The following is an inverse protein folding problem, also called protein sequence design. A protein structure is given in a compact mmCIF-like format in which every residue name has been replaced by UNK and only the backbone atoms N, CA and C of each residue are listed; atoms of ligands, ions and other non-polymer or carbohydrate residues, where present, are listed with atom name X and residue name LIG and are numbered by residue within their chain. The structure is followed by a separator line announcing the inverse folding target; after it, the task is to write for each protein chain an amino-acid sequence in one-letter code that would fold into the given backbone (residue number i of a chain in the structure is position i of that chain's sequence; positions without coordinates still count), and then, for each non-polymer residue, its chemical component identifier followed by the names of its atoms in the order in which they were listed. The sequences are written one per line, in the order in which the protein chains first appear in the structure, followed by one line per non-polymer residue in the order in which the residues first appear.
data_IF_469249435161
#
_entry.id   IF_469249435161
#
_cell.length_a   1.000
_cell.length_b   1.000
_cell.length_c   1.000
_cell.angle_alpha   90.00
_cell.angle_beta   90.00
_cell.angle_gamma   90.00
#
_symmetry.space_group_name_H-M   'P 1'
#
loop_
_entity.id
_entity.type
_entity.pdbx_description
1 polymer ?
#
# COMPACT_ATOMS: atom_id res chain seq x y z
N UNK A 1 -9.57 -23.40 -0.25
CA UNK A 1 -9.96 -22.13 -0.20
C UNK A 1 -8.84 -21.04 -0.99
N UNK A 2 -9.19 -20.11 -2.17
CA UNK A 2 -8.34 -19.46 -1.91
C UNK A 2 -7.90 -18.29 -1.42
N UNK A 3 -6.67 -17.80 -0.86
CA UNK A 3 -6.31 -17.23 -0.12
C UNK A 3 -6.49 -16.03 -0.47
N UNK A 4 -6.75 -14.87 0.25
CA UNK A 4 -7.23 -13.23 0.21
C UNK A 4 -5.83 -13.02 -0.65
N UNK A 5 -6.04 -12.17 -1.17
CA UNK A 5 -4.69 -11.36 -1.85
C UNK A 5 -4.60 -9.97 -1.32
N UNK A 6 -3.73 -9.81 -0.88
CA UNK A 6 -3.06 -8.50 -0.13
C UNK A 6 -1.82 -7.32 -0.95
N UNK A 7 -2.50 -6.28 -1.84
CA UNK A 7 -0.99 -5.88 -2.21
C UNK A 7 -0.82 -4.55 -1.89
N UNK A 8 0.47 -4.17 -1.63
CA UNK A 8 1.24 -3.01 -0.69
C UNK A 8 1.93 -2.53 -1.93
N UNK A 9 0.84 -1.23 -2.11
CA UNK A 9 1.95 -0.10 -2.91
C UNK A 9 2.59 1.02 -2.24
N UNK A 10 3.77 0.46 -2.37
CA UNK A 10 4.97 1.01 -1.82
C UNK A 10 5.93 0.31 -0.68
N UNK A 11 7.33 0.03 -1.30
CA UNK A 11 8.21 -0.96 -0.24
C UNK A 11 8.87 -0.34 0.70
N UNK A 12 8.39 0.26 0.70
CA UNK A 12 9.24 1.60 1.84
C UNK A 12 9.05 0.83 3.73
N UNK A 13 9.46 1.90 4.56
CA UNK A 13 9.34 1.87 6.23
C UNK A 13 7.91 0.68 6.45
N UNK A 14 6.85 1.59 6.11
CA UNK A 14 5.22 1.43 6.47
C UNK A 14 5.01 0.65 5.36
N UNK A 15 5.44 0.19 4.10
CA UNK A 15 4.71 -0.89 3.65
C UNK A 15 5.44 -2.26 3.83
N UNK A 16 6.41 -2.36 4.27
CA UNK A 16 7.92 -3.85 4.52
C UNK A 16 6.82 -3.85 5.69
N UNK A 17 7.10 -3.34 7.01
CA UNK A 17 6.48 -3.24 8.21
C UNK A 17 4.76 -3.60 7.77
N UNK A 18 3.90 -3.31 7.07
CA UNK A 18 2.48 -3.78 7.30
C UNK A 18 2.46 -5.42 6.53
N UNK A 19 3.71 -5.35 5.68
CA UNK A 19 3.67 -6.70 4.90
C UNK A 19 3.78 -7.88 5.67
N UNK A 20 4.91 -7.54 6.57
CA UNK A 20 5.10 -8.49 7.77
C UNK A 20 4.12 -8.94 8.79
N UNK A 21 3.52 -7.75 8.91
CA UNK A 21 2.44 -7.97 9.98
C UNK A 21 1.35 -8.59 9.33
N UNK A 22 0.75 -8.03 8.43
CA UNK A 22 -0.19 -9.01 7.37
C UNK A 22 0.41 -10.53 6.97
N UNK A 23 1.58 -10.90 7.22
CA UNK A 23 1.80 -12.19 7.33
C UNK A 23 2.09 -13.11 8.40
N UNK A 24 2.57 -12.40 9.65
CA UNK A 24 2.23 -13.12 10.61
C UNK A 24 0.71 -13.01 10.93
N UNK A 25 -0.39 -12.18 10.49
CA UNK A 25 -1.32 -12.53 10.92
C UNK A 25 -2.22 -13.25 9.66
N UNK A 26 -1.50 -14.23 9.08
CA UNK A 26 -2.17 -14.76 7.99
C UNK A 26 -3.44 -14.02 7.32
N UNK A 27 -3.25 -12.72 7.02
CA UNK A 27 -4.85 -12.23 6.56
C UNK A 27 -4.75 -12.87 5.22
N UNK A 28 -3.68 -12.91 4.44
CA UNK A 28 -3.96 -13.43 3.01
C UNK A 28 -2.45 -13.26 2.26
N UNK A 29 -2.24 -13.45 0.91
CA UNK A 29 -1.38 -13.66 0.40
C UNK A 29 -0.62 -12.30 0.20
N UNK A 30 0.62 -11.82 0.04
CA UNK A 30 1.49 -10.28 0.40
C UNK A 30 1.69 -10.42 -1.20
N UNK A 31 1.30 -9.27 -2.11
CA UNK A 31 2.11 -8.64 -2.60
C UNK A 31 2.61 -7.25 -2.38
N UNK A 32 4.23 -7.21 -2.36
CA UNK A 32 4.75 -5.81 -1.95
C UNK A 32 5.35 -4.84 -3.29
N UNK A 33 4.40 -4.12 -3.70
CA UNK A 33 4.83 -3.37 -5.00
C UNK A 33 5.58 -2.27 -4.86
N UNK A 34 6.72 -1.98 -5.37
CA UNK A 34 7.70 -0.81 -5.78
C UNK A 34 7.70 -0.89 -7.09
N UNK A 35 8.28 0.74 -7.43
CA UNK A 35 9.26 1.20 -8.85
C UNK A 35 10.58 0.79 -8.19
N UNK A 36 11.09 0.52 -7.32
CA UNK A 36 11.97 -0.31 -7.27
C UNK A 36 12.38 -1.37 -6.68
N UNK A 37 12.13 -2.14 -7.94
CA UNK A 37 11.87 -4.14 -8.22
C UNK A 37 13.01 -4.41 -7.15
N UNK A 38 14.13 -3.95 -7.40
CA UNK A 38 14.69 -4.33 -5.68
C UNK A 38 14.81 -4.44 -4.40
N UNK A 39 13.86 -3.53 -4.18
CA UNK A 39 13.27 -3.21 -3.00
C UNK A 39 12.28 -3.98 -2.78
N UNK A 40 11.33 -3.98 -3.39
CA UNK A 40 10.26 -4.89 -3.28
C UNK A 40 10.46 -6.37 -3.04
N UNK A 41 11.22 -7.20 -4.20
CA UNK A 41 11.79 -8.15 -4.19
C UNK A 41 12.48 -8.53 -2.61
N UNK A 42 13.46 -8.02 -2.54
CA UNK A 42 14.38 -8.15 -1.69
C UNK A 42 13.44 -8.32 0.02
N UNK A 43 12.76 -7.08 0.15
CA UNK A 43 12.00 -7.13 1.54
C UNK A 43 11.18 -8.52 1.37
N UNK A 44 10.18 -8.72 0.46
CA UNK A 44 9.18 -9.81 0.59
C UNK A 44 9.99 -11.34 0.63
N UNK A 45 11.44 -11.03 0.06
CA UNK A 45 12.13 -12.51 0.47
C UNK A 45 12.61 -12.49 1.45
N UNK A 46 13.04 -11.05 2.45
CA UNK A 46 13.33 -11.38 3.76
C UNK A 46 12.57 -11.86 4.56
N UNK A 47 11.17 -11.11 4.59
CA UNK A 47 10.26 -10.99 5.25
C UNK A 47 9.94 -12.79 5.09
N UNK A 48 9.78 -13.59 3.99
CA UNK A 48 9.38 -14.65 3.77
C UNK A 48 10.21 -15.76 4.64
N UNK A 49 11.68 -15.22 4.62
CA UNK A 49 12.69 -16.45 5.00
C UNK A 49 12.18 -16.06 6.54
N UNK A 50 11.52 -15.19 7.38
CA UNK A 50 10.99 -15.28 9.38
C UNK A 50 10.04 -15.82 9.08
N UNK A 51 9.27 -17.12 7.95
CA UNK A 51 8.29 -17.63 8.51
C UNK A 51 8.67 -19.00 8.93
N UNK A 52 9.80 -19.42 8.93
CA UNK A 52 10.56 -20.63 9.48
C UNK A 52 10.41 -20.10 11.08
N UNK A 53 10.68 -19.30 11.09
CA UNK A 53 11.02 -18.69 12.92
C UNK A 53 9.75 -18.46 13.41
N UNK A 54 8.89 -17.31 12.54
CA UNK A 54 7.47 -17.03 12.96
C UNK A 54 6.37 -17.50 12.52
N UNK A 55 6.91 -18.76 12.30
CA UNK A 55 5.24 -19.95 11.87
C UNK A 55 4.60 -19.53 10.99
N UNK A 56 4.12 -18.31 10.25
CA UNK A 56 3.51 -18.06 8.82
C UNK A 56 3.50 -19.15 7.95
N UNK A 57 2.33 -18.86 7.21
CA UNK A 57 2.15 -19.58 5.96
C UNK A 57 1.65 -19.45 4.93
N UNK A 58 1.80 -17.73 4.31
CA UNK A 58 1.69 -16.91 3.37
C UNK A 58 2.50 -16.69 2.27
N UNK A 59 2.23 -16.68 1.11
CA UNK A 59 3.40 -16.28 -0.02
C UNK A 59 3.07 -14.83 -0.05
N UNK A 60 4.46 -14.66 -0.06
CA UNK A 60 5.04 -13.49 -0.21
C UNK A 60 5.77 -13.05 -1.21
N UNK A 61 5.53 -11.78 -2.33
CA UNK A 61 6.20 -11.90 -3.50
C UNK A 61 6.33 -10.41 -3.89
N UNK A 62 7.56 -9.56 -4.40
CA UNK A 62 8.13 -8.17 -4.45
C UNK A 62 7.99 -7.94 -5.81
N UNK A 63 7.15 -6.77 -6.39
CA UNK A 63 7.23 -6.53 -7.67
C UNK A 63 7.43 -5.51 -8.20
N UNK A 64 7.53 -4.81 -9.26
CA UNK A 64 7.34 -3.42 -10.05
C UNK A 64 6.83 -3.51 -11.29
N UNK A 65 5.71 -4.48 -11.32
CA UNK A 65 4.53 -4.83 -12.65
C UNK A 65 3.66 -4.41 -11.86
N UNK A 66 2.52 -4.25 -11.97
CA UNK A 66 1.06 -3.41 -11.83
C UNK A 66 0.42 -4.73 -11.97
N UNK A 67 0.76 -6.02 -13.18
CA UNK A 67 0.08 -7.06 -13.18
C UNK A 67 -0.01 -8.12 -12.20
N UNK A 68 1.02 -8.28 -11.32
CA UNK A 68 1.35 -8.47 -10.39
C UNK A 68 0.39 -8.86 -8.69
N UNK A 69 -0.54 -7.62 -8.82
CA UNK A 69 -0.95 -7.29 -8.60
C UNK A 69 -2.57 -7.54 -8.66
N UNK A 70 -2.96 -8.07 -9.78
CA UNK A 70 -4.38 -8.34 -10.67
C UNK A 70 -5.22 -9.03 -9.40
N UNK A 71 -6.30 -8.98 -9.35
CA UNK A 71 -7.50 -9.40 -8.37
C UNK A 71 -7.19 -9.45 -6.88
N UNK A 72 -6.29 -7.95 -6.61
CA UNK A 72 -6.40 -7.95 -5.31
C UNK A 72 -8.00 -7.63 -4.73
N UNK A 73 -7.45 -8.68 -3.10
CA UNK A 73 -9.12 -8.00 -2.53
C UNK A 73 -8.76 -6.77 -1.70
N UNK A 74 -7.53 -6.62 -1.41
CA UNK A 74 -7.40 -4.83 -0.38
C UNK A 74 -5.91 -4.76 -0.98
N UNK A 75 -6.15 -3.45 -1.36
CA UNK A 75 -5.25 -2.55 -1.99
C UNK A 75 -4.53 -1.75 -0.74
N UNK A 76 -3.44 -1.29 -0.22
CA UNK A 76 -2.70 -0.60 1.17
C UNK A 76 -2.32 0.22 0.45
N UNK A 77 -2.18 1.73 0.24
CA UNK A 77 -1.20 2.83 -0.02
C UNK A 77 -0.55 3.65 0.56
N UNK A 78 0.89 3.16 0.69
CA UNK A 78 1.71 3.63 1.09
C UNK A 78 2.80 4.73 0.13
N UNK A 79 2.50 4.39 -0.85
CA UNK A 79 3.04 5.17 -1.79
C UNK A 79 3.10 6.92 -1.93
N UNK A 80 4.55 7.12 -1.78
CA UNK A 80 4.32 9.22 -1.22
C UNK A 80 5.46 9.33 -1.28
N UNK A 81 6.12 10.13 -0.98
CA UNK A 81 7.25 10.77 -1.01
C UNK A 81 7.10 11.28 0.72
N UNK A 82 8.33 11.54 1.65
CA UNK A 82 7.71 12.40 2.76
C UNK A 82 8.45 14.15 2.11
N UNK A 83 7.95 14.70 3.58
CA UNK A 83 8.34 16.30 3.14
C UNK A 83 10.22 16.32 3.53
N UNK A 84 10.65 16.80 2.73
CA UNK A 84 12.11 17.36 2.71
C UNK A 84 12.11 18.76 3.32
N UNK A 85 13.32 19.02 3.69
CA UNK A 85 13.73 19.97 4.42
C UNK A 85 13.99 21.19 2.86
N UNK A 86 13.38 21.67 2.98
CA UNK A 86 12.88 23.46 2.04
C UNK A 86 11.34 22.93 1.10
N UNK A 87 10.79 22.57 1.31
CA UNK A 87 9.48 21.60 0.60
C UNK A 87 8.44 22.34 1.42
N UNK A 88 7.61 23.07 0.66
CA UNK A 88 6.28 23.76 0.82
C UNK A 88 5.14 22.39 0.90
N UNK A 89 4.06 22.57 1.67
CA UNK A 89 2.97 21.45 1.50
C UNK A 89 2.54 21.71 0.19
N UNK A 90 2.40 22.68 -0.65
CA UNK A 90 1.61 22.24 -1.76
C UNK A 90 2.95 21.76 -3.16
N UNK A 91 4.23 21.84 -2.58
CA UNK A 91 5.38 21.00 -3.57
C UNK A 91 5.19 19.59 -3.25
N UNK A 92 4.95 19.00 -2.00
CA UNK A 92 4.41 17.71 -1.24
C UNK A 92 3.27 17.50 -1.98
N UNK A 93 2.50 18.03 -1.87
CA UNK A 93 1.13 17.75 -2.55
C UNK A 93 1.62 17.76 -4.07
N UNK A 94 1.63 18.46 -4.57
CA UNK A 94 1.87 18.15 -6.16
C UNK A 94 3.01 17.26 -6.71
N UNK A 95 3.86 16.94 -5.84
CA UNK A 95 4.98 15.25 -6.02
C UNK A 95 3.91 13.91 -6.02
N UNK A 96 3.13 13.91 -4.90
CA UNK A 96 2.79 13.08 -4.11
C UNK A 96 0.95 12.80 -5.18
N UNK A 97 0.32 13.61 -5.79
CA UNK A 97 -1.25 13.64 -6.73
C UNK A 97 -0.30 13.38 -7.87
N UNK A 98 1.21 13.13 -8.65
CA UNK A 98 1.57 12.83 -9.71
C UNK A 98 1.48 11.38 -9.28
N UNK A 99 1.92 10.86 -8.27
CA UNK A 99 2.12 9.57 -7.51
C UNK A 99 1.09 8.56 -7.78
N UNK A 100 0.17 9.03 -7.29
CA UNK A 100 -1.30 8.69 -6.83
C UNK A 100 -1.75 8.56 -8.01
N UNK A 101 -1.96 9.34 -9.15
CA UNK A 101 -2.35 9.18 -10.39
C UNK A 101 -2.37 8.03 -10.89
N UNK A 102 -0.73 8.16 -11.07
CA UNK A 102 -0.40 6.76 -11.19
C UNK A 102 -0.42 5.39 -11.10
N UNK A 103 -0.78 5.25 -9.35
CA UNK A 103 -1.10 4.31 -8.71
C UNK A 103 -3.04 3.84 -8.76
N UNK A 104 -3.63 5.15 -9.17
CA UNK A 104 -4.90 4.87 -9.43
C UNK A 104 -5.03 4.21 -10.71
N UNK A 105 -4.64 4.37 -11.80
CA UNK A 105 -4.41 4.32 -13.12
C UNK A 105 -4.06 2.86 -13.44
N UNK A 106 -3.11 1.87 -11.98
CA UNK A 106 -2.79 0.50 -12.13
C UNK A 106 -3.66 -0.49 -11.77
N UNK A 107 -4.35 0.11 -10.36
CA UNK A 107 -5.19 -0.26 -9.52
C UNK A 107 -6.88 -0.74 -10.47
N UNK A 108 -6.99 0.63 -11.28
CA UNK A 108 -7.68 0.45 -12.01
C UNK A 108 -7.98 -0.96 -13.40
N UNK A 109 -6.54 -0.90 -13.24
CA UNK A 109 -6.43 -1.68 -14.59
C UNK A 109 -6.25 -3.18 -14.26
N UNK A 110 -5.90 -3.39 -12.91
CA UNK A 110 -5.39 -4.62 -12.82
C UNK A 110 -6.68 -5.63 -11.40
N UNK A 111 -7.09 -4.22 -10.62
CA UNK A 111 -7.97 -4.69 -9.42
C UNK A 111 -9.15 -3.72 -8.98
N UNK A 112 -9.88 -3.53 -10.06
CA UNK A 112 -11.17 -2.59 -10.32
C UNK A 112 -11.89 -3.25 -8.82
N UNK A 113 -12.14 -4.13 -8.04
CA UNK A 113 -12.73 -4.27 -7.12
C UNK A 113 -12.37 -4.58 -6.20
N UNK A 114 -10.62 -4.59 -6.02
CA UNK A 114 -10.02 -4.20 -4.67
C UNK A 114 -10.75 -2.90 -3.31
N UNK A 115 -10.63 -3.71 -2.60
CA UNK A 115 -10.93 -2.54 -1.28
C UNK A 115 -9.20 -1.99 -0.93
N UNK A 116 -9.77 -0.23 -1.09
CA UNK A 116 -8.44 0.37 -1.09
C UNK A 116 -8.27 1.17 0.13
N UNK A 117 -6.94 0.95 0.66
CA UNK A 117 -6.94 1.73 2.30
C UNK A 117 -5.57 2.41 2.03
N UNK A 118 -5.99 3.76 2.01
CA UNK A 118 -4.86 4.96 1.87
C UNK A 118 -4.10 5.77 3.21
N UNK A 119 -2.87 5.49 2.86
CA UNK A 119 -1.89 6.18 4.44
C UNK A 119 -1.09 7.39 3.91
N UNK A 120 -1.29 7.73 2.20
CA UNK A 120 0.17 8.43 2.39
C UNK A 120 -0.60 10.17 2.22
N UNK A 121 0.11 11.16 2.84
CA UNK A 121 -0.33 12.45 3.14
C UNK A 121 0.00 13.31 1.74
N UNK A 122 -0.68 14.72 1.82
CA UNK A 122 -1.66 14.92 2.87
C UNK A 122 -3.22 14.03 2.74
N UNK A 123 -3.56 13.06 3.78
CA UNK A 123 -4.68 12.04 3.50
C UNK A 123 -5.60 12.44 2.61
N UNK A 124 -6.44 13.72 3.14
CA UNK A 124 -7.78 13.33 2.61
C UNK A 124 -7.79 14.08 1.19
N UNK A 125 -6.48 14.94 0.51
CA UNK A 125 -6.54 15.31 -0.57
C UNK A 125 -6.66 14.38 -1.53
N UNK A 126 -5.28 13.36 -0.90
CA UNK A 126 -4.74 12.48 -1.89
C UNK A 126 -6.02 11.14 -2.05
N UNK A 127 -6.62 11.10 -0.99
CA UNK A 127 -8.07 9.84 -0.95
C UNK A 127 -8.68 10.58 -1.77
N UNK A 128 -9.27 11.57 -2.01
CA UNK A 128 -10.05 12.75 -2.62
C UNK A 128 -9.72 12.41 -4.31
N UNK A 129 -8.54 12.76 -4.61
CA UNK A 129 -7.47 12.19 -6.32
C UNK A 129 -7.90 10.63 -6.58
N UNK A 130 -7.31 9.63 -5.43
CA UNK A 130 -7.52 8.48 -5.51
C UNK A 130 -8.66 8.12 -6.02
N UNK A 131 -9.95 8.51 -5.23
CA UNK A 131 -11.75 8.22 -5.91
C UNK A 131 -11.10 8.68 -7.36
N UNK A 132 -11.41 10.16 -7.46
CA UNK A 132 -11.75 10.82 -8.49
C UNK A 132 -10.92 10.21 -9.51
N UNK A 133 -9.38 9.48 -9.90
CA UNK A 133 -9.09 8.72 -10.76
C UNK A 133 -8.58 7.59 -10.93
N UNK A 134 -8.94 6.97 -9.81
CA UNK A 134 -9.32 5.04 -10.02
C UNK A 134 -10.63 5.07 -10.75
N UNK A 135 -11.39 5.81 -10.46
CA UNK A 135 -13.09 5.26 -10.95
C UNK A 135 -13.55 4.51 -9.85
N UNK A 136 -13.03 3.68 -8.82
CA UNK A 136 -13.81 2.94 -7.80
C UNK A 136 -14.90 3.82 -6.87
N UNK A 137 -16.16 2.60 -6.40
CA UNK A 137 -17.08 3.46 -6.08
C UNK A 137 -16.45 4.05 -4.66
N UNK A 138 -16.70 5.20 -3.59
CA UNK A 138 -16.42 5.63 -3.04
C UNK A 138 -16.39 4.66 -1.41
N UNK A 139 -17.01 4.35 -1.16
CA UNK A 139 -17.26 2.86 -0.08
C UNK A 139 -16.05 1.90 -0.04
N UNK A 140 -15.21 1.91 -1.32
CA UNK A 140 -14.34 1.07 -1.57
C UNK A 140 -12.93 1.43 -2.03
N UNK A 141 -13.12 3.01 -0.79
CA UNK A 141 -11.53 3.59 -1.26
C UNK A 141 -11.83 4.38 0.50
N UNK A 142 -11.08 4.54 1.16
CA UNK A 142 -10.60 5.17 2.70
C UNK A 142 -9.25 5.37 2.60
N UNK A 143 -9.30 6.42 3.51
CA UNK A 143 -8.13 6.89 3.97
C UNK A 143 -7.61 6.55 6.13
N UNK A 144 -6.78 6.13 6.38
CA UNK A 144 -6.42 5.93 7.38
C UNK A 144 -5.38 6.61 7.97
N UNK A 145 -6.09 7.48 8.98
CA UNK A 145 -5.28 8.30 9.90
C UNK A 145 -5.86 8.45 11.47
N UNK A 146 -7.17 8.08 11.66
CA UNK A 146 -7.77 8.63 13.17
C UNK A 146 -7.80 7.66 14.06
N UNK A 147 -7.16 6.26 13.88
CA UNK A 147 -7.09 5.06 14.26
C UNK A 147 -5.33 5.29 15.43
N UNK A 148 -4.29 6.01 14.53
CA UNK A 148 -3.66 6.59 14.64
C UNK A 148 -3.69 7.83 15.91
N UNK A 149 -4.43 9.18 15.45
CA UNK A 149 -4.41 10.15 16.11
C UNK A 149 -4.89 9.90 17.46
N UNK A 150 -6.09 9.03 17.22
CA UNK A 150 -6.71 8.74 18.72
C UNK A 150 -6.03 8.00 19.75
N UNK A 151 -4.68 7.12 19.10
CA UNK A 151 -4.23 6.32 20.01
C UNK A 151 -3.24 7.50 20.10
N UNK A 152 -2.61 8.44 20.14
CA UNK A 152 -1.69 9.54 20.13
C UNK A 152 -2.71 10.38 21.28
N UNK A 153 -3.76 10.24 21.21
CA UNK A 153 -4.43 11.21 22.35
C UNK A 153 -4.13 10.56 23.85
N UNK A 154 -4.56 8.81 23.82
CA UNK A 154 -4.88 8.24 25.03
C UNK A 154 -3.21 7.84 25.73
N UNK A 155 -2.19 8.12 24.97
CA UNK A 155 -0.80 7.96 25.23
C UNK A 155 -0.09 9.60 25.71
#
# INVERSE_FOLDING_TARGET
MKNKKISLIGAGQIGGTLAHLAAMKELGDVVLFDLMAGLAKGKALDISQSSAIDGFNVSLSGTDNYEDTRDSDVIIITAGVPRKPGMTRDDLLGTNLKIIKQVAEGIKSTSPNAFVICITNPLDVIVMALQKYSGLPKNKVIGMAGVLDLSLIHI
#
